data_IF_961238122607
#
_entry.id   IF_961238122607
#
_cell.length_a   1.000
_cell.length_b   1.000
_cell.length_c   1.000
_cell.angle_alpha   90.00
_cell.angle_beta   90.00
_cell.angle_gamma   90.00
#
_symmetry.space_group_name_H-M   'P 1'
#
loop_
_entity.id
_entity.type
_entity.pdbx_description
1 polymer ?
#
# COMPACT_ATOMS: atom_id res chain seq x y z
N UNK A 1 -28.31 6.97 -12.05
CA UNK A 1 -27.68 6.77 -11.89
C UNK A 1 -27.23 6.49 -11.65
N UNK A 2 -26.91 5.81 -11.17
CA UNK A 2 -26.28 5.77 -10.34
C UNK A 2 -25.56 5.61 -10.04
N UNK A 3 -25.12 5.25 -10.23
CA UNK A 3 -24.88 4.77 -9.90
C UNK A 3 -23.93 4.13 -9.82
N UNK A 4 -23.79 3.50 -9.65
CA UNK A 4 -22.90 2.96 -9.69
C UNK A 4 -21.45 3.38 -9.25
N UNK A 5 -21.20 3.92 -8.49
CA UNK A 5 -20.41 3.86 -7.98
C UNK A 5 -20.03 3.05 -7.24
N UNK A 6 -20.45 2.67 -6.88
CA UNK A 6 -20.60 1.40 -5.71
C UNK A 6 -18.86 0.81 -5.93
N UNK A 7 -18.44 -0.02 -6.87
CA UNK A 7 -17.41 -0.10 -7.52
C UNK A 7 -16.21 1.30 -7.17
N UNK A 8 -16.71 2.22 -6.66
CA UNK A 8 -15.74 2.97 -6.37
C UNK A 8 -14.81 3.16 -4.76
N UNK A 9 -13.67 2.86 -4.88
CA UNK A 9 -13.06 3.23 -3.33
C UNK A 9 -12.12 4.05 -3.39
N UNK A 10 -11.58 3.98 -1.97
CA UNK A 10 -10.73 5.06 -2.21
C UNK A 10 -9.30 4.44 -2.09
N UNK A 11 -8.39 5.05 -2.75
CA UNK A 11 -6.83 4.02 -3.22
C UNK A 11 -5.79 4.89 -1.81
N UNK A 12 -5.02 4.45 -1.30
CA UNK A 12 -4.47 5.18 -0.47
C UNK A 12 -3.27 5.91 -1.20
N UNK A 13 -3.60 7.50 -0.77
CA UNK A 13 -2.94 8.38 -1.89
C UNK A 13 -1.01 8.38 -1.59
N UNK A 14 -0.52 8.61 -2.49
CA UNK A 14 0.81 9.33 -2.48
C UNK A 14 1.58 9.62 -1.29
N UNK A 15 2.46 9.21 -0.08
CA UNK A 15 2.62 10.42 0.44
C UNK A 15 2.15 9.86 1.87
N UNK A 16 1.20 8.50 1.78
CA UNK A 16 0.56 8.29 2.95
C UNK A 16 1.31 6.90 3.89
N UNK A 17 2.08 7.33 5.04
CA UNK A 17 2.51 6.16 6.09
C UNK A 17 2.11 5.31 6.18
N UNK A 18 2.61 4.31 5.80
CA UNK A 18 1.61 2.68 6.03
C UNK A 18 2.62 1.83 6.95
N UNK A 19 2.36 1.07 7.67
CA UNK A 19 2.67 -0.15 8.34
C UNK A 19 2.50 -1.67 7.58
N UNK A 20 3.24 -2.65 7.67
CA UNK A 20 3.26 -4.34 7.34
C UNK A 20 3.58 -5.15 8.47
N UNK A 21 2.95 -5.97 8.23
CA UNK A 21 3.19 -7.34 8.83
C UNK A 21 4.90 -8.23 8.12
N UNK A 22 5.92 -8.25 8.78
CA UNK A 22 7.05 -8.89 7.83
C UNK A 22 7.53 -9.97 8.84
N UNK A 23 6.83 -10.94 9.19
CA UNK A 23 7.46 -12.16 9.89
C UNK A 23 7.35 -11.77 11.14
N UNK A 24 7.85 -11.89 11.66
CA UNK A 24 8.21 -11.15 13.35
C UNK A 24 8.40 -9.89 14.07
N UNK A 25 8.51 -8.91 12.66
CA UNK A 25 8.72 -7.64 12.53
C UNK A 25 7.49 -7.03 12.09
N UNK A 26 7.22 -5.16 11.92
CA UNK A 26 6.42 -4.28 11.33
C UNK A 26 7.31 -3.81 10.24
N UNK A 27 7.15 -3.80 9.12
CA UNK A 27 7.74 -2.69 8.22
C UNK A 27 6.94 -1.90 8.07
N UNK A 28 7.79 -0.28 7.84
CA UNK A 28 7.37 0.90 7.82
C UNK A 28 7.78 1.72 6.30
N UNK A 29 6.98 2.39 6.15
CA UNK A 29 7.35 2.86 4.44
C UNK A 29 5.87 3.88 4.47
N UNK A 30 6.56 4.60 2.70
CA UNK A 30 6.04 5.34 2.67
C UNK A 30 5.46 5.25 1.50
N UNK A 31 3.85 5.02 0.90
CA UNK A 31 3.12 4.78 -0.35
C UNK A 31 3.60 6.00 -1.33
N UNK A 32 3.40 5.47 -2.31
CA UNK A 32 4.49 6.01 -3.76
C UNK A 32 3.34 6.22 -4.26
N UNK A 33 2.13 4.65 -4.62
CA UNK A 33 1.28 5.21 -5.60
C UNK A 33 0.93 3.97 -6.32
N UNK A 34 0.20 3.76 -6.67
CA UNK A 34 -0.74 2.59 -7.18
C UNK A 34 -0.06 2.15 -8.23
N UNK A 35 0.42 0.83 -7.65
CA UNK A 35 1.30 -0.02 -8.63
C UNK A 35 0.11 -0.75 -9.76
N UNK A 36 -1.47 -0.99 -9.77
CA UNK A 36 -2.14 -1.94 -10.51
C UNK A 36 -3.57 -1.97 -9.41
N UNK A 37 -4.03 -0.93 -10.05
CA UNK A 37 -5.69 -0.98 -9.16
C UNK A 37 -6.39 -2.07 -9.43
N UNK A 38 -6.66 -2.35 -8.53
CA UNK A 38 -7.46 -3.88 -8.29
C UNK A 38 -8.90 -3.66 -7.98
N UNK A 39 -10.05 -4.17 -7.87
CA UNK A 39 -11.65 -4.20 -7.81
C UNK A 39 -11.44 -3.83 -6.76
N UNK A 40 -10.81 -3.74 -5.31
CA UNK A 40 -11.22 -2.81 -4.18
C UNK A 40 -10.10 -2.37 -4.07
N UNK A 41 -10.10 -2.11 -2.51
CA UNK A 41 -8.80 -1.51 -1.80
C UNK A 41 -7.92 -2.86 -1.56
N UNK A 42 -8.52 -4.14 -1.07
CA UNK A 42 -7.61 -5.48 -0.56
C UNK A 42 -6.80 -5.90 -1.83
N UNK A 43 -7.57 -5.60 -3.05
CA UNK A 43 -6.39 -5.97 -3.95
C UNK A 43 -5.54 -4.99 -4.66
N UNK A 44 -5.38 -4.32 -4.39
CA UNK A 44 -4.99 -3.07 -5.24
C UNK A 44 -3.78 -3.29 -4.75
N UNK A 45 -3.06 -3.28 -5.70
CA UNK A 45 -1.02 -3.02 -5.30
C UNK A 45 -0.87 -1.38 -5.30
N UNK A 46 0.07 -1.52 -4.44
CA UNK A 46 0.96 -0.10 -4.16
C UNK A 46 1.95 -0.30 -4.02
N UNK A 47 3.07 0.74 -4.80
CA UNK A 47 4.43 0.78 -4.70
C UNK A 47 4.54 1.59 -3.30
N UNK A 48 5.37 1.13 -2.41
CA UNK A 48 5.93 1.52 -1.57
C UNK A 48 7.48 1.57 -0.53
N UNK A 49 7.95 2.53 -0.62
CA UNK A 49 8.99 3.27 -0.12
C UNK A 49 9.19 2.57 1.44
N UNK A 50 10.44 1.70 0.97
CA UNK A 50 10.74 1.07 2.32
C UNK A 50 11.62 2.11 3.51
N UNK A 51 11.39 2.39 4.85
CA UNK A 51 11.72 3.55 5.36
C UNK A 51 13.25 2.87 5.91
N UNK A 52 13.23 1.36 6.50
CA UNK A 52 14.20 0.87 6.62
C UNK A 52 14.76 -0.58 6.06
N UNK A 53 15.58 -0.73 5.03
CA UNK A 53 15.94 -1.53 4.03
C UNK A 53 16.92 -1.97 4.59
N UNK A 54 17.62 -3.37 4.84
CA UNK A 54 18.74 -4.11 4.70
C UNK A 54 19.58 -3.56 3.48
N UNK A 55 21.13 -3.53 3.54
CA UNK A 55 21.38 -3.57 2.18
C UNK A 55 21.42 -4.66 1.40
N UNK A 56 21.12 -4.20 -0.09
CA UNK A 56 20.40 -5.80 -0.90
C UNK A 56 19.00 -5.60 -0.95
N UNK A 57 18.97 -4.90 0.20
CA UNK A 57 17.10 -5.11 -0.38
C UNK A 57 16.58 -3.92 -0.90
N UNK A 58 15.15 -3.99 -2.00
CA UNK A 58 14.69 -2.92 -3.05
C UNK A 58 14.71 -2.11 -1.66
N UNK A 59 14.30 -0.86 -2.35
CA UNK A 59 14.28 0.22 -1.34
C UNK A 59 12.23 1.01 -1.66
N UNK A 60 11.86 0.26 -2.67
CA UNK A 60 10.52 0.42 -3.10
C UNK A 60 10.12 -0.85 -3.23
N UNK A 61 9.02 -1.46 -2.80
CA UNK A 61 8.31 -2.65 -2.78
C UNK A 61 6.73 -2.53 -3.22
N UNK A 62 5.97 -3.84 -3.72
CA UNK A 62 4.79 -3.76 -4.08
C UNK A 62 3.84 -4.52 -2.83
N UNK A 63 3.13 -3.86 -2.44
CA UNK A 63 1.91 -4.83 -1.27
C UNK A 63 0.53 -3.98 -1.34
N UNK A 64 -0.13 -5.35 -1.04
CA UNK A 64 -1.57 -5.18 -1.41
C UNK A 64 -2.31 -4.55 -0.16
N UNK A 65 -3.11 -3.70 -0.61
CA UNK A 65 -3.92 -2.65 0.16
C UNK A 65 -4.37 -3.79 1.25
N UNK A 66 -4.43 -4.83 0.71
CA UNK A 66 -4.79 -5.60 2.44
C UNK A 66 -3.70 -5.62 3.64
N UNK A 67 -2.57 -5.58 2.53
CA UNK A 67 -1.59 -5.94 3.85
C UNK A 67 -1.02 -4.89 4.28
N UNK A 68 -1.43 -3.68 3.90
CA UNK A 68 -1.60 -2.46 4.63
C UNK A 68 -2.28 -1.62 5.42
N UNK A 69 -1.14 -1.16 6.95
CA UNK A 69 -1.48 -0.16 7.74
C UNK A 69 -1.60 0.80 7.35
N UNK A 70 -3.01 2.05 7.56
CA UNK A 70 -2.28 3.37 7.58
C UNK A 70 -1.53 3.52 8.64
N UNK A 71 -0.46 4.32 9.05
CA UNK A 71 0.03 4.81 10.51
C UNK A 71 -0.34 6.44 10.69
N UNK A 72 -0.74 6.71 12.05
CA UNK A 72 -1.53 8.14 12.21
C UNK A 72 -0.50 8.90 12.02
#
# INVERSE_FOLDING_TARGET
MTETKKAEFETIPAGTKVTWHYRSAIGHGTVKGVHKKGTNADNTMYSVEQHDHHPGEPAVVIHSGKALTRSK
#
